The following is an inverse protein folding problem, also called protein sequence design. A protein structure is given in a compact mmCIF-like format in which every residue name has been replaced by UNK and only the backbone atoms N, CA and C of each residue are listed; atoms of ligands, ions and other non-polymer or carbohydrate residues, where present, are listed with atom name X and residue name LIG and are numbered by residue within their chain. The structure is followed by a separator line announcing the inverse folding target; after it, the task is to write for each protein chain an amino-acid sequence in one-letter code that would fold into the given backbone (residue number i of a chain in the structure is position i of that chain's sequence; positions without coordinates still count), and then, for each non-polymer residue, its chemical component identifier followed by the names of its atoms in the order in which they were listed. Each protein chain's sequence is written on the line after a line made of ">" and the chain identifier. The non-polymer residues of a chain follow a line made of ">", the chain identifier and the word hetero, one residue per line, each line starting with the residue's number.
data_IF_999361096213
#
_entry.id   IF_999361096213
#
_cell.length_a   1.000
_cell.length_b   1.000
_cell.length_c   1.000
_cell.angle_alpha   90.00
_cell.angle_beta   90.00
_cell.angle_gamma   90.00
#
_symmetry.space_group_name_H-M   'P 1'
#
loop_
_entity.id
_entity.type
_entity.pdbx_description
1 polymer ?
#
# COMPACT_ATOMS: atom_id res chain seq x y z
N UNK A 1 22.16 -7.20 12.03
CA UNK A 1 22.15 -5.57 11.79
C UNK A 1 21.45 -5.73 10.24
N UNK A 2 21.77 -6.29 8.99
CA UNK A 2 20.76 -6.69 7.84
C UNK A 2 19.27 -6.45 8.09
N UNK A 3 18.96 -7.16 9.41
CA UNK A 3 17.68 -7.67 9.07
C UNK A 3 16.76 -6.38 9.16
N UNK A 4 17.58 -5.11 10.19
CA UNK A 4 17.17 -3.86 10.77
C UNK A 4 17.07 -3.01 9.40
N UNK A 5 17.62 -3.19 8.81
CA UNK A 5 17.69 -2.55 7.46
C UNK A 5 16.38 -2.32 7.22
N UNK A 6 16.28 -4.02 6.30
CA UNK A 6 15.66 -4.48 5.56
C UNK A 6 13.92 -4.10 6.43
N UNK A 7 13.54 -4.18 7.74
CA UNK A 7 12.55 -3.66 8.40
C UNK A 7 12.10 -2.32 8.49
N UNK A 8 12.99 -1.41 8.26
CA UNK A 8 13.10 -0.03 8.16
C UNK A 8 12.88 0.07 6.90
N UNK A 9 13.48 -0.85 5.76
CA UNK A 9 12.72 -0.11 4.08
C UNK A 9 11.43 -0.55 4.43
N UNK A 10 10.94 -1.90 4.37
CA UNK A 10 9.71 -2.73 3.89
C UNK A 10 8.70 -1.70 4.95
N UNK A 11 8.98 -1.28 6.36
CA UNK A 11 7.82 -0.30 7.37
C UNK A 11 8.03 0.63 6.26
N UNK A 12 9.13 1.54 5.65
CA UNK A 12 9.22 2.86 5.13
C UNK A 12 7.80 2.66 4.22
N UNK A 13 7.81 1.57 3.16
CA UNK A 13 7.20 1.57 2.21
C UNK A 13 5.91 1.45 2.49
N UNK A 14 5.45 0.72 3.34
CA UNK A 14 4.40 0.25 4.04
C UNK A 14 3.32 1.55 4.76
N UNK A 15 3.92 2.22 5.10
CA UNK A 15 3.66 3.18 5.62
C UNK A 15 3.07 4.42 4.32
N UNK A 16 4.58 4.45 3.52
CA UNK A 16 3.89 5.10 1.98
C UNK A 16 2.72 4.94 1.27
N UNK A 17 2.47 3.91 1.36
CA UNK A 17 1.39 2.84 0.42
C UNK A 17 0.28 3.07 1.14
N UNK A 18 0.17 2.84 3.13
CA UNK A 18 -1.20 3.33 3.97
C UNK A 18 -1.39 4.62 3.74
N UNK A 19 -0.31 5.90 3.64
CA UNK A 19 -1.08 7.13 3.71
C UNK A 19 -1.45 7.25 2.03
N UNK A 20 -0.64 6.98 1.37
CA UNK A 20 -1.59 6.99 -0.20
C UNK A 20 -2.95 6.27 -0.41
N UNK A 21 -3.18 5.75 0.01
CA UNK A 21 -4.37 4.66 0.31
C UNK A 21 -5.49 4.46 1.09
N UNK A 22 -5.19 5.04 2.21
CA UNK A 22 -5.94 5.03 3.10
C UNK A 22 -6.98 6.28 3.27
N UNK A 23 -5.53 7.53 3.86
CA UNK A 23 -5.70 8.96 4.03
C UNK A 23 -5.07 9.56 3.05
N UNK A 24 -5.89 9.92 1.75
CA UNK A 24 -4.86 10.54 0.36
C UNK A 24 -4.92 11.89 1.31
N UNK A 25 -3.42 12.51 1.58
CA UNK A 25 -3.08 14.02 1.48
C UNK A 25 -2.61 14.36 3.60
N UNK A 26 -2.52 12.64 3.96
CA UNK A 26 -1.86 12.84 5.66
C UNK A 26 -0.57 12.78 5.24
N UNK A 27 0.27 14.01 5.81
CA UNK A 27 1.02 14.56 5.72
C UNK A 27 2.14 13.49 7.50
N UNK A 28 1.17 13.39 8.04
CA UNK A 28 2.22 12.57 9.31
C UNK A 28 2.80 11.34 9.12
N UNK A 29 1.96 10.58 8.34
CA UNK A 29 2.26 8.94 7.70
C UNK A 29 3.73 8.83 6.92
N UNK A 30 3.41 10.17 6.02
CA UNK A 30 4.45 10.24 5.18
C UNK A 30 5.97 10.55 5.65
N UNK A 31 5.70 12.23 6.42
CA UNK A 31 7.07 12.06 7.43
C UNK A 31 7.55 10.72 8.32
N UNK A 32 6.49 10.17 8.75
CA UNK A 32 7.15 8.49 9.25
C UNK A 32 7.89 7.98 8.68
N UNK A 33 7.52 7.36 7.36
CA UNK A 33 7.87 6.89 6.14
C UNK A 33 9.19 7.24 5.99
N UNK A 34 9.39 8.39 5.51
CA UNK A 34 10.50 9.39 5.01
C UNK A 34 11.52 9.25 6.05
N UNK A 35 11.60 9.32 7.31
CA UNK A 35 12.33 9.05 8.50
C UNK A 35 12.83 7.41 8.51
N UNK A 36 12.07 6.71 8.06
CA UNK A 36 12.23 5.09 8.31
C UNK A 36 13.08 4.83 7.05
N UNK A 37 12.76 4.93 6.36
CA UNK A 37 13.40 5.34 4.58
C UNK A 37 14.83 5.74 4.89
N UNK A 38 15.46 7.17 5.22
CA UNK A 38 16.21 7.39 5.28
C UNK A 38 17.14 6.49 6.53
N UNK A 39 16.62 6.20 7.51
CA UNK A 39 17.30 5.69 8.61
C UNK A 39 17.86 4.38 8.18
N UNK A 40 17.15 3.85 7.47
CA UNK A 40 17.13 2.22 6.84
C UNK A 40 18.33 2.86 5.80
N UNK A 41 18.09 3.88 5.33
CA UNK A 41 19.60 3.95 4.28
C UNK A 41 20.74 4.19 5.01
N UNK A 42 20.74 5.27 6.19
CA UNK A 42 21.94 5.88 6.42
C UNK A 42 22.38 4.38 7.57
N UNK A 43 21.71 3.89 7.93
CA UNK A 43 22.17 1.96 8.78
C UNK A 43 22.68 1.36 7.78
N UNK A 44 22.63 1.16 6.20
CA UNK A 44 23.21 0.72 5.31
C UNK A 44 24.38 1.01 5.13
N UNK A 45 24.56 2.34 4.94
CA UNK A 45 26.26 2.95 5.21
C UNK A 45 26.83 2.59 5.85
N UNK A 46 26.14 2.96 7.13
CA UNK A 46 27.11 2.64 8.32
C UNK A 46 27.58 1.29 8.24
N UNK A 47 26.85 0.06 8.35
CA UNK A 47 26.95 -1.27 8.47
C UNK A 47 27.62 -1.97 7.10
N UNK A 48 27.38 -1.53 5.84
CA UNK A 48 28.30 -1.86 4.61
C UNK A 48 28.80 -1.32 3.79
N UNK A 49 29.28 0.69 4.21
CA UNK A 49 30.14 1.14 3.27
C UNK A 49 28.76 1.15 2.49
N UNK A 50 30.22 2.35 1.70
CA UNK A 50 29.39 3.70 0.26
C UNK A 50 28.94 2.68 -0.59
N UNK A 51 30.15 1.53 -1.09
CA UNK A 51 29.29 0.59 -2.05
C UNK A 51 28.21 0.03 -2.08
N UNK A 52 27.80 -0.35 -1.01
CA UNK A 52 26.76 -1.16 -0.38
C UNK A 52 25.65 -0.26 -0.28
N UNK A 53 25.69 0.73 0.32
CA UNK A 53 24.96 1.89 0.36
C UNK A 53 24.20 2.54 -0.71
N UNK A 54 25.30 2.91 -1.52
CA UNK A 54 24.36 3.51 -2.78
C UNK A 54 23.72 2.92 -3.67
N UNK A 55 24.00 1.20 -3.83
CA UNK A 55 22.91 0.28 -4.09
C UNK A 55 22.15 0.71 -3.60
N UNK A 56 21.58 0.79 -1.88
CA UNK A 56 20.32 0.32 -1.39
C UNK A 56 19.87 1.71 -1.63
N UNK A 57 20.30 2.79 -1.42
CA UNK A 57 19.96 4.38 -1.64
C UNK A 57 18.93 3.95 -3.10
N UNK A 58 19.80 3.66 -4.43
CA UNK A 58 19.61 3.58 -5.67
C UNK A 58 18.34 2.53 -5.69
N UNK A 59 18.41 1.93 -5.05
CA UNK A 59 17.01 0.56 -5.28
C UNK A 59 15.87 1.04 -4.57
N UNK A 60 15.76 1.53 -2.82
CA UNK A 60 14.78 2.36 -2.51
C UNK A 60 14.14 3.07 -3.04
N UNK A 61 14.90 4.21 -3.82
CA UNK A 61 14.21 5.66 -4.39
C UNK A 61 13.24 4.64 -5.79
N UNK A 62 13.82 4.00 -6.26
CA UNK A 62 13.77 3.10 -7.82
C UNK A 62 12.48 2.75 -6.65
N UNK A 63 12.53 1.33 -5.86
CA UNK A 63 11.23 0.74 -5.54
C UNK A 63 10.36 1.32 -5.09
N UNK A 64 10.22 2.75 -3.71
CA UNK A 64 9.69 3.53 -3.54
C UNK A 64 8.69 3.89 -4.98
N UNK A 65 9.10 4.66 -6.20
CA UNK A 65 8.39 5.50 -7.51
C UNK A 65 7.48 4.33 -7.59
N UNK A 66 8.53 3.26 -7.88
CA UNK A 66 7.51 2.07 -8.48
C UNK A 66 6.38 1.87 -7.84
N UNK A 67 6.36 1.74 -5.92
CA UNK A 67 5.41 1.54 -5.51
C UNK A 67 4.01 2.72 -5.49
N UNK A 68 4.24 3.55 -5.46
CA UNK A 68 3.70 4.72 -5.37
C UNK A 68 3.23 4.97 -6.97
N UNK A 69 3.39 4.71 -8.03
CA UNK A 69 3.12 4.57 -9.45
C UNK A 69 2.29 3.49 -9.70
N UNK A 70 2.63 1.80 -8.96
CA UNK A 70 1.49 1.24 -9.11
C UNK A 70 0.35 0.96 -8.41
N UNK A 71 0.57 1.81 -6.82
CA UNK A 71 -0.36 2.31 -6.34
C UNK A 71 -1.09 2.87 -6.67
N UNK A 72 -1.38 3.99 -6.92
CA UNK A 72 -1.77 5.11 -7.53
C UNK A 72 -2.71 4.83 -9.12
N UNK A 73 -2.03 3.34 -9.88
CA UNK A 73 -2.70 2.77 -10.92
C UNK A 73 -3.87 2.11 -10.60
N UNK A 74 -5.38 2.16 -10.56
CA UNK A 74 -6.92 1.85 -10.46
C UNK A 74 -6.40 0.33 -10.95
N UNK A 75 -5.97 -0.06 -12.05
CA UNK A 75 -5.73 -1.56 -12.35
C UNK A 75 -5.04 -2.47 -11.44
N UNK A 76 -4.44 -2.37 -10.60
CA UNK A 76 -3.15 -2.82 -9.28
C UNK A 76 -4.46 -3.48 -8.26
N UNK A 77 -5.58 -2.22 -8.06
CA UNK A 77 -6.63 -2.29 -7.02
C UNK A 77 -7.34 -3.91 -7.51
N UNK A 78 -8.11 -3.94 -8.54
CA UNK A 78 -8.70 -4.46 -9.33
C UNK A 78 -8.49 -6.04 -9.31
N UNK A 79 -7.18 -6.04 -9.16
CA UNK A 79 -6.64 -7.42 -8.85
C UNK A 79 -6.52 -8.19 -7.49
N UNK A 80 -6.33 -7.49 -6.31
CA UNK A 80 -6.42 -7.45 -5.11
C UNK A 80 -7.40 -7.62 -4.53
N UNK A 81 -8.54 -6.60 -5.40
CA UNK A 81 -9.69 -6.85 -5.16
C UNK A 81 -9.70 -8.13 -5.44
N UNK A 82 -10.18 -9.30 -4.81
CA UNK A 82 -10.68 -10.53 -5.15
C UNK A 82 -12.15 -9.96 -5.00
N UNK A 83 -12.97 -10.03 -6.14
CA UNK A 83 -14.41 -9.90 -6.28
C UNK A 83 -15.10 -10.27 -5.45
N UNK A 84 -15.43 -10.05 -4.06
CA UNK A 84 -16.26 -9.51 -3.27
C UNK A 84 -17.22 -8.60 -3.79
N UNK A 85 -17.50 -8.71 -5.34
CA UNK A 85 -18.99 -8.77 -5.56
C UNK A 85 -19.81 -8.77 -4.43
N UNK A 86 -20.30 -8.73 -3.24
CA UNK A 86 -21.33 -9.56 -2.44
C UNK A 86 -22.27 -8.79 -4.11
N UNK A 87 -22.34 -9.81 -4.57
CA UNK A 87 -23.96 -9.41 -5.40
C UNK A 87 -24.67 -10.44 -4.20
N UNK A 88 -25.31 -9.59 -3.25
CA UNK A 88 -26.13 -9.82 -2.60
C UNK A 88 -27.32 -9.62 -3.98
N UNK A 89 -27.34 -10.60 -4.59
CA UNK A 89 -28.74 -10.96 -5.32
C UNK A 89 -29.51 -11.24 -4.33
N UNK A 90 -30.27 -10.27 -3.43
CA UNK A 90 -31.08 -10.71 -2.53
C UNK A 90 -32.28 -11.16 -3.43
N UNK A 91 -32.20 -12.45 -3.20
CA UNK A 91 -32.81 -13.71 -3.74
C UNK A 91 -34.08 -13.10 -4.91
N UNK A 92 -34.35 -13.43 -5.90
CA UNK A 92 -35.25 -13.67 -6.83
C UNK A 92 -36.34 -14.10 -6.12
N UNK A 93 -37.32 -12.90 -5.84
CA UNK A 93 -38.73 -13.60 -5.72
C UNK A 93 -39.48 -12.18 -6.23
N UNK A 94 -39.92 -12.85 -7.66
CA UNK A 94 -40.57 -12.22 -8.34
C UNK A 94 -41.77 -12.07 -7.41
N UNK A 95 -42.35 -11.82 -6.59
CA UNK A 95 -43.73 -11.81 -6.18
C UNK A 95 -44.26 -11.61 -6.95
N UNK A 96 -45.24 -12.12 -8.07
CA UNK A 96 -46.59 -11.94 -8.79
C UNK A 96 -47.51 -11.20 -8.05
N UNK A 97 -47.45 -9.88 -7.25
CA UNK A 97 -48.52 -9.47 -6.88
C UNK A 97 -49.34 -8.90 -7.39
N UNK A 98 -50.60 -9.78 -7.09
CA UNK A 98 -51.84 -9.12 -7.69
C UNK A 98 -52.31 -7.88 -7.08
N UNK A 99 -53.49 -7.22 -7.81
CA UNK A 99 -54.13 -5.80 -7.19
C UNK A 99 -54.81 -6.62 -6.09
N UNK A 100 -54.71 -6.17 -4.54
CA UNK A 100 -55.27 -6.75 -3.38
C UNK A 100 -54.49 -6.67 -2.35
N UNK A 101 -53.39 -7.44 -2.52
CA UNK A 101 -52.48 -7.61 -1.05
C UNK A 101 -52.01 -6.45 -0.11
N UNK A 102 -52.70 -6.47 0.80
CA UNK A 102 -52.37 -5.71 1.84
C UNK A 102 -51.76 -6.72 3.00
N UNK A 103 -50.96 -5.99 3.71
CA UNK A 103 -49.39 -6.70 4.41
C UNK A 103 -49.75 -7.01 5.83
#
# INVERSE_FOLDING_TARGET
>A
MLTAIIIFIVLGVVLTLLELLVIPGTTIAGIGAFILLALGVFFSYSTYGIKTGNYVLGGTVVFVIISVGFSLRSKTWKRFMLNSTVDGVANTIEADLKPGDTG
#
